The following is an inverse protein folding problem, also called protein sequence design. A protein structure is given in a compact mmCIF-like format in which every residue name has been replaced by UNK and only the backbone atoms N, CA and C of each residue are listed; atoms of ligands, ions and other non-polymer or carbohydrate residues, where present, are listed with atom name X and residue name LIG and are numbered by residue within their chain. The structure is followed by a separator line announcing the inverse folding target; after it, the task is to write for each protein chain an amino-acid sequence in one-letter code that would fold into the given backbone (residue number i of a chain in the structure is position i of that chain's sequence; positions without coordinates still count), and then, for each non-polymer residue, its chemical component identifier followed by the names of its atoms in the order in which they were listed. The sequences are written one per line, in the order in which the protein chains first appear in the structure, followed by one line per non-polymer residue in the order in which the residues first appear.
data_IF_828003171709
#
_entry.id   IF_828003171709
#
_cell.length_a   1.000
_cell.length_b   1.000
_cell.length_c   1.000
_cell.angle_alpha   90.00
_cell.angle_beta   90.00
_cell.angle_gamma   90.00
#
_symmetry.space_group_name_H-M   'P 1'
#
loop_
_entity.id
_entity.type
_entity.pdbx_description
1 polymer ?
#
# COMPACT_ATOMS: atom_id res chain seq x y z
N UNK A 1 -16.31 0.37 -3.61
CA UNK A 1 -15.90 -1.06 -3.72
C UNK A 1 -14.56 -1.27 -3.21
N UNK A 2 -14.41 -2.34 -2.78
CA UNK A 2 -13.29 -2.78 -2.55
C UNK A 2 -12.82 -3.86 -2.93
N UNK A 3 -11.05 -4.09 -3.41
CA UNK A 3 -10.73 -5.05 -3.91
C UNK A 3 -9.54 -5.61 -3.00
N UNK A 4 -9.64 -6.68 -3.12
CA UNK A 4 -8.34 -7.37 -2.22
C UNK A 4 -8.65 -8.57 -2.82
N UNK A 5 -7.04 -9.45 -2.94
CA UNK A 5 -6.72 -10.72 -3.01
C UNK A 5 -6.25 -11.36 -1.92
N UNK A 6 -6.48 -11.21 -0.47
CA UNK A 6 -6.53 -11.69 0.67
C UNK A 6 -4.87 -11.93 1.19
N UNK A 7 -3.72 -12.56 0.33
CA UNK A 7 -2.72 -12.75 0.20
C UNK A 7 -2.02 -12.48 1.75
N UNK A 8 -2.22 -11.14 2.44
CA UNK A 8 -2.12 -10.45 3.64
C UNK A 8 -3.10 -9.91 4.31
N UNK A 9 -4.18 -9.98 4.00
CA UNK A 9 -5.34 -9.62 4.93
C UNK A 9 -6.11 -10.18 5.34
N UNK A 10 -7.02 -10.01 6.13
CA UNK A 10 -8.09 -11.09 6.98
C UNK A 10 -9.27 -10.53 6.37
N UNK A 11 -10.10 -11.25 5.64
CA UNK A 11 -11.68 -11.37 5.00
C UNK A 11 -12.66 -10.30 6.56
N UNK A 12 -12.28 -11.22 7.88
CA UNK A 12 -13.10 -10.03 9.11
C UNK A 12 -12.80 -8.40 8.99
N UNK A 13 -11.76 -7.85 8.63
CA UNK A 13 -11.89 -6.20 8.23
C UNK A 13 -13.35 -6.04 7.49
N UNK A 14 -13.84 -6.98 6.49
CA UNK A 14 -14.44 -6.40 5.90
C UNK A 14 -16.03 -6.06 6.71
N UNK A 15 -16.01 -7.30 7.41
CA UNK A 15 -17.08 -7.20 8.76
C UNK A 15 -17.09 -6.08 9.73
N UNK A 16 -16.14 -5.86 10.02
CA UNK A 16 -15.55 -4.71 11.11
C UNK A 16 -16.03 -2.94 10.20
N UNK A 17 -15.17 -3.06 8.94
CA UNK A 17 -15.90 -1.77 8.53
C UNK A 17 -17.12 -1.71 8.28
N UNK A 18 -18.11 -2.88 8.18
CA UNK A 18 -19.54 -2.76 7.87
C UNK A 18 -20.09 -2.22 9.26
N UNK A 19 -19.42 -3.17 10.32
CA UNK A 19 -19.69 -2.62 11.59
C UNK A 19 -19.70 -0.88 12.42
N UNK A 20 -18.63 -0.40 11.79
CA UNK A 20 -18.01 0.69 11.83
C UNK A 20 -18.86 1.64 11.22
N UNK A 21 -18.61 1.20 9.67
CA UNK A 21 -19.44 2.50 9.19
C UNK A 21 -20.88 2.28 8.70
N UNK A 22 -21.73 1.38 9.47
CA UNK A 22 -23.25 1.40 8.76
C UNK A 22 -23.38 1.00 7.44
N UNK A 23 -22.43 1.16 6.44
CA UNK A 23 -22.52 0.58 4.93
C UNK A 23 -22.33 -0.57 4.30
N UNK A 24 -23.12 -0.70 3.83
CA UNK A 24 -22.74 -1.73 2.88
C UNK A 24 -21.62 -1.41 1.79
N UNK A 25 -21.04 -2.23 1.01
CA UNK A 25 -20.23 -1.84 0.04
C UNK A 25 -19.90 -3.70 -1.11
N UNK A 26 -19.50 -3.32 -2.30
CA UNK A 26 -19.51 -4.58 -3.24
C UNK A 26 -17.89 -4.70 -2.87
N UNK A 27 -17.61 -6.33 -2.46
CA UNK A 27 -16.43 -6.41 -2.38
C UNK A 27 -16.08 -7.72 -3.88
N UNK A 28 -15.04 -7.52 -4.00
CA UNK A 28 -14.12 -8.75 -5.17
C UNK A 28 -12.88 -9.17 -4.54
N UNK A 29 -13.23 -10.29 -4.47
CA UNK A 29 -11.98 -11.09 -4.12
C UNK A 29 -10.88 -11.11 -5.53
N UNK A 30 -10.38 -10.47 -5.76
CA UNK A 30 -9.43 -10.06 -7.07
C UNK A 30 -8.06 -9.65 -7.06
N UNK A 31 -6.44 -10.06 -7.88
CA UNK A 31 -5.34 -10.06 -7.80
C UNK A 31 -5.50 -8.99 -8.99
N UNK A 32 -4.74 -7.63 -8.16
CA UNK A 32 -4.19 -6.70 -9.13
C UNK A 32 -3.43 -7.34 -10.87
N UNK A 33 -2.60 -8.12 -10.62
CA UNK A 33 -2.37 -8.57 -12.26
C UNK A 33 -3.18 -9.05 -12.57
N UNK A 34 -4.32 -9.46 -12.32
CA UNK A 34 -5.91 -10.04 -13.48
C UNK A 34 -6.84 -8.73 -14.20
N UNK A 35 -5.95 -8.90 -15.21
CA UNK A 35 -6.67 -7.24 -15.75
C UNK A 35 -7.96 -7.71 -16.52
N UNK A 36 -8.10 -8.71 -16.52
CA UNK A 36 -10.07 -9.35 -16.75
C UNK A 36 -10.43 -9.13 -15.38
N UNK A 37 -10.29 -9.61 -14.58
CA UNK A 37 -10.86 -9.32 -12.97
C UNK A 37 -11.41 -7.59 -12.81
N UNK A 38 -10.16 -6.69 -13.10
CA UNK A 38 -10.19 -5.61 -12.73
C UNK A 38 -11.24 -5.00 -13.98
N UNK A 39 -10.50 -4.82 -14.92
CA UNK A 39 -11.84 -4.36 -16.11
C UNK A 39 -13.27 -5.01 -15.85
N UNK A 40 -13.73 -6.12 -15.84
CA UNK A 40 -14.56 -6.58 -15.19
C UNK A 40 -15.44 -5.63 -14.14
N UNK A 41 -14.54 -5.26 -12.80
CA UNK A 41 -14.87 -4.37 -11.66
C UNK A 41 -15.72 -3.14 -12.41
N UNK A 42 -14.29 -2.57 -13.16
CA UNK A 42 -14.84 -1.11 -13.59
C UNK A 42 -16.12 -1.57 -14.47
N UNK A 43 -16.32 -2.48 -15.36
CA UNK A 43 -17.89 -2.61 -16.01
C UNK A 43 -18.83 -2.78 -15.42
N UNK A 44 -18.65 -3.44 -14.08
CA UNK A 44 -20.08 -3.64 -13.18
C UNK A 44 -20.31 -2.15 -12.35
N UNK A 45 -18.94 -1.65 -12.34
CA UNK A 45 -19.20 -0.32 -11.10
C UNK A 45 -18.99 0.94 -11.49
N UNK A 46 -19.43 1.97 -11.29
CA UNK A 46 -18.93 3.43 -11.76
C UNK A 46 -18.09 4.07 -10.79
N UNK A 47 -16.89 3.86 -11.16
CA UNK A 47 -15.72 3.91 -10.54
C UNK A 47 -15.12 5.48 -10.66
N UNK A 48 -15.41 6.46 -9.64
CA UNK A 48 -15.00 7.94 -9.64
C UNK A 48 -13.61 8.12 -9.24
N UNK A 49 -13.08 7.20 -8.60
CA UNK A 49 -11.24 7.46 -8.49
C UNK A 49 -11.30 6.50 -7.53
N UNK A 50 -9.84 6.03 -7.51
CA UNK A 50 -8.76 5.20 -6.81
C UNK A 50 -8.27 5.73 -5.46
N UNK A 51 -8.49 4.39 -4.73
CA UNK A 51 -7.25 4.52 -3.45
C UNK A 51 -6.76 3.31 -3.47
N UNK A 52 -5.39 3.32 -3.98
CA UNK A 52 -4.72 2.55 -3.78
C UNK A 52 -3.71 1.92 -2.96
N UNK A 53 -3.65 0.93 -2.01
CA UNK A 53 -3.13 0.64 -1.37
C UNK A 53 -2.54 -0.46 -1.14
N UNK A 54 -2.52 -1.19 -2.10
CA UNK A 54 -2.47 -3.11 -2.51
C UNK A 54 -0.42 -2.52 -3.03
N UNK A 55 -0.11 -3.90 -2.44
CA UNK A 55 1.22 -4.06 -2.56
C UNK A 55 2.18 -4.27 -1.72
N UNK A 56 3.15 -5.44 -1.85
CA UNK A 56 3.95 -6.25 -0.75
C UNK A 56 4.95 -4.57 -0.05
N UNK A 57 5.09 -4.78 0.92
CA UNK A 57 5.45 -3.85 1.66
C UNK A 57 6.85 -4.24 2.69
N UNK A 58 7.49 -5.57 2.81
CA UNK A 58 8.20 -5.55 3.72
C UNK A 58 9.11 -5.95 2.84
N UNK A 59 10.46 -4.68 3.94
CA UNK A 59 11.79 -4.23 3.47
C UNK A 59 12.30 -5.17 3.13
N UNK A 60 12.79 -6.18 4.35
CA UNK A 60 13.53 -7.20 4.50
C UNK A 60 13.12 -8.39 3.14
N UNK A 61 12.19 -8.73 3.38
CA UNK A 61 11.86 -9.97 2.31
C UNK A 61 12.10 -9.21 1.14
N UNK A 62 11.85 -7.98 0.54
CA UNK A 62 11.87 -7.35 -1.15
C UNK A 62 13.33 -7.69 -1.29
N UNK A 63 14.16 -7.71 -0.65
CA UNK A 63 15.93 -7.93 -0.68
C UNK A 63 15.98 -9.28 -1.30
N UNK A 64 15.25 -10.25 -0.49
CA UNK A 64 15.20 -11.80 -1.01
C UNK A 64 14.48 -12.39 -2.16
N UNK A 65 13.47 -11.62 -2.38
CA UNK A 65 12.22 -11.69 -3.44
C UNK A 65 12.13 -10.74 -4.07
N UNK A 66 13.46 -9.73 -4.90
CA UNK A 66 12.82 -8.58 -5.86
C UNK A 66 12.41 -8.65 -7.26
N UNK A 67 12.00 -10.08 -7.68
CA UNK A 67 11.36 -10.10 -8.58
C UNK A 67 9.74 -10.18 -8.71
N UNK A 68 9.65 -10.57 -7.55
CA UNK A 68 8.19 -10.61 -6.69
C UNK A 68 7.44 -9.39 -6.61
N UNK A 69 8.78 -8.52 -5.65
CA UNK A 69 8.35 -6.68 -5.29
C UNK A 69 7.98 -6.49 -6.54
N UNK A 70 8.55 -6.24 -8.05
CA UNK A 70 8.84 -5.52 -8.74
C UNK A 70 7.26 -6.22 -9.66
N UNK A 71 7.51 -7.28 -9.74
CA UNK A 71 5.94 -8.54 -10.84
C UNK A 71 4.69 -7.59 -9.96
N UNK A 72 4.39 -7.52 -8.58
CA UNK A 72 3.29 -7.50 -8.12
C UNK A 72 2.86 -6.15 -8.35
N UNK A 73 3.93 -4.92 -7.33
CA UNK A 73 3.83 -3.63 -7.12
C UNK A 73 3.80 -3.09 -8.59
N UNK A 74 4.92 -2.99 -9.15
CA UNK A 74 4.65 -2.60 -10.56
C UNK A 74 3.84 -2.75 -11.92
N UNK A 75 3.11 -4.31 -11.76
CA UNK A 75 2.63 -4.63 -13.22
C UNK A 75 1.47 -4.57 -12.46
N UNK A 76 1.16 -5.24 -11.36
CA UNK A 76 0.04 -4.63 -10.62
C UNK A 76 -0.57 -3.32 -10.76
N UNK A 77 0.28 -2.46 -10.59
CA UNK A 77 -0.18 -1.03 -10.74
C UNK A 77 -0.34 -0.50 -12.24
N UNK A 78 0.23 -1.07 -13.42
CA UNK A 78 0.33 -0.78 -14.50
C UNK A 78 -0.96 -1.31 -15.13
N UNK A 79 -1.63 -2.51 -14.03
CA UNK A 79 -2.62 -3.51 -15.11
C UNK A 79 -3.95 -2.39 -14.52
N UNK A 80 -4.08 -1.68 -12.99
CA UNK A 80 -4.54 -0.90 -12.40
C UNK A 80 -5.13 0.47 -13.69
N UNK A 81 -3.72 1.00 -13.87
CA UNK A 81 -3.85 2.06 -14.83
C UNK A 81 -4.44 1.73 -16.04
N UNK A 82 -4.30 0.68 -16.45
CA UNK A 82 -4.91 -0.27 -17.85
C UNK A 82 -6.43 0.11 -17.84
N UNK A 83 -6.81 -0.26 -16.60
CA UNK A 83 -8.35 -0.85 -16.38
C UNK A 83 -8.49 0.72 -16.21
N UNK A 84 -8.66 1.46 -15.32
CA UNK A 84 -8.84 2.86 -15.30
C UNK A 84 -9.47 3.72 -16.57
N UNK A 85 -8.24 3.76 -17.05
CA UNK A 85 -7.65 4.26 -18.77
C UNK A 85 -9.36 4.11 -19.40
N UNK A 86 -9.18 2.62 -19.74
CA UNK A 86 -10.63 1.65 -20.44
C UNK A 86 -11.61 2.51 -19.97
N UNK A 87 -12.01 2.70 -19.25
CA UNK A 87 -13.22 3.00 -18.18
C UNK A 87 -13.26 4.40 -17.58
N UNK A 88 -12.80 5.59 -18.21
CA UNK A 88 -12.64 7.07 -17.87
C UNK A 88 -12.09 7.40 -16.39
N UNK A 89 -11.72 6.21 -15.82
CA UNK A 89 -11.16 6.84 -13.96
C UNK A 89 -10.14 7.39 -14.17
N UNK A 90 -9.82 8.70 -13.87
CA UNK A 90 -8.88 9.37 -14.11
C UNK A 90 -8.40 10.22 -12.50
N UNK A 91 -8.79 9.88 -11.59
CA UNK A 91 -8.10 10.08 -10.20
C UNK A 91 -7.69 8.87 -9.70
N UNK A 92 -6.83 9.16 -8.82
CA UNK A 92 -5.79 7.78 -8.09
C UNK A 92 -5.20 8.96 -7.19
N UNK A 93 -5.01 8.10 -5.92
CA UNK A 93 -4.57 8.41 -4.45
C UNK A 93 -3.19 7.09 -3.99
N UNK A 94 -2.87 7.37 -4.51
CA UNK A 94 -1.41 6.26 -4.60
C UNK A 94 -0.86 6.53 -2.85
N UNK A 95 -0.65 4.62 -2.39
CA UNK A 95 0.22 5.19 -0.83
C UNK A 95 1.43 4.77 -1.28
N UNK A 96 2.15 5.67 -1.93
CA UNK A 96 3.67 6.04 -1.57
C UNK A 96 4.32 5.91 -0.29
N UNK A 97 5.34 5.91 -0.17
CA UNK A 97 6.24 5.42 1.24
C UNK A 97 7.30 6.32 1.42
N UNK A 98 8.01 7.29 3.35
CA UNK A 98 8.93 7.88 3.28
C UNK A 98 10.49 7.06 2.90
N UNK A 99 10.34 5.83 2.10
CA UNK A 99 11.32 5.37 1.84
C UNK A 99 11.71 6.13 0.58
N UNK A 100 11.00 6.70 -0.45
CA UNK A 100 11.61 6.99 -1.77
C UNK A 100 12.74 8.40 -1.38
N UNK A 101 12.99 8.66 0.22
CA UNK A 101 13.37 10.22 0.16
C UNK A 101 15.22 9.08 0.57
N UNK A 102 15.09 8.10 0.25
CA UNK A 102 16.62 7.58 0.01
C UNK A 102 17.52 8.51 1.12
N UNK A 103 18.84 7.57 1.06
CA UNK A 103 19.79 7.91 2.04
C UNK A 103 20.87 9.14 1.95
N UNK A 104 20.01 10.06 0.93
CA UNK A 104 20.98 11.63 0.21
C UNK A 104 20.06 12.37 0.78
N UNK A 105 19.03 12.59 1.39
CA UNK A 105 18.61 13.75 1.71
C UNK A 105 18.20 13.69 3.22
N UNK A 106 17.86 14.86 3.79
CA UNK A 106 18.41 15.07 5.05
C UNK A 106 16.59 15.48 5.77
N UNK A 107 16.32 15.18 6.87
CA UNK A 107 15.35 15.72 7.90
C UNK A 107 15.61 17.41 8.13
N UNK A 108 14.18 18.08 7.70
CA UNK A 108 13.03 17.73 7.77
C UNK A 108 12.64 17.68 6.20
N UNK A 109 11.85 16.72 5.78
CA UNK A 109 11.80 15.93 4.41
C UNK A 109 10.77 16.87 3.72
N UNK A 110 10.88 18.03 2.29
CA UNK A 110 9.78 17.80 1.85
C UNK A 110 9.59 17.66 0.26
N UNK A 111 8.39 17.48 -0.34
CA UNK A 111 7.85 16.63 -1.11
C UNK A 111 8.87 17.30 -2.69
N UNK A 112 9.74 18.06 -3.12
CA UNK A 112 10.51 18.66 -4.12
C UNK A 112 11.92 18.00 -3.96
N UNK A 113 12.54 17.40 -2.60
CA UNK A 113 13.59 16.44 -2.90
C UNK A 113 13.49 15.36 -3.38
N UNK A 114 14.68 15.11 -4.40
CA UNK A 114 14.74 14.47 -5.02
C UNK A 114 14.36 12.78 -4.48
N UNK A 115 14.13 12.15 -5.36
CA UNK A 115 14.05 10.92 -5.05
C UNK A 115 14.55 9.25 -5.06
N UNK A 116 15.07 8.10 -4.25
CA UNK A 116 15.98 7.82 -4.49
C UNK A 116 15.39 6.45 -3.02
N UNK A 117 15.74 4.90 -3.70
CA UNK A 117 15.57 4.37 -2.36
C UNK A 117 16.88 3.39 -2.19
N UNK A 118 17.24 2.57 -0.95
CA UNK A 118 17.83 1.71 -0.82
C UNK A 118 17.99 -0.11 -1.20
N UNK A 119 16.12 -0.30 -1.17
CA UNK A 119 15.81 -1.22 -1.41
C UNK A 119 14.63 -1.83 -2.34
N UNK A 120 14.65 -2.73 -2.71
CA UNK A 120 13.38 -3.12 -4.06
C UNK A 120 12.41 -2.83 -3.85
N UNK A 121 12.00 -2.69 -2.50
CA UNK A 121 10.61 -2.02 -2.03
C UNK A 121 10.42 -1.05 -2.64
N UNK A 122 11.34 0.06 -1.73
CA UNK A 122 11.39 1.22 -1.63
C UNK A 122 11.76 1.43 -3.49
N UNK A 123 12.28 1.17 -4.33
CA UNK A 123 12.58 1.60 -5.78
C UNK A 123 10.63 0.74 -6.48
N UNK A 124 10.08 0.06 -5.86
CA UNK A 124 9.10 0.23 -6.32
C UNK A 124 8.11 1.20 -6.17
N UNK A 125 8.23 2.02 -4.84
CA UNK A 125 7.51 3.04 -4.68
C UNK A 125 7.81 4.18 -5.92
N UNK A 126 9.14 4.27 -5.67
CA UNK A 126 9.84 5.66 -6.58
C UNK A 126 9.54 5.26 -8.44
N UNK A 127 9.33 4.28 -8.71
CA UNK A 127 9.02 3.91 -9.88
C UNK A 127 7.74 3.62 -9.99
N UNK A 128 6.73 3.71 -9.46
CA UNK A 128 5.46 4.09 -9.51
C UNK A 128 5.08 5.48 -9.24
N UNK A 129 5.87 6.08 -8.48
CA UNK A 129 5.53 7.62 -8.64
C UNK A 129 6.06 8.23 -9.69
N UNK A 130 7.04 7.78 -10.55
CA UNK A 130 7.52 8.42 -11.67
C UNK A 130 6.39 7.68 -13.08
N UNK A 131 6.06 6.56 -13.43
CA UNK A 131 4.58 6.14 -13.51
C UNK A 131 3.53 6.88 -13.56
N UNK A 132 3.49 7.31 -12.58
CA UNK A 132 2.07 8.13 -12.21
C UNK A 132 2.58 9.66 -12.43
N UNK A 133 3.00 10.20 -12.72
CA UNK A 133 3.58 11.23 -13.16
C UNK A 133 3.53 11.43 -14.45
N UNK A 134 4.18 10.38 -14.95
CA UNK A 134 4.07 10.44 -16.64
C UNK A 134 3.17 9.80 -17.44
N UNK A 135 1.97 9.39 -16.51
CA UNK A 135 0.88 9.19 -17.00
C UNK A 135 -0.11 10.73 -16.75
N UNK A 136 0.27 11.45 -15.66
CA UNK A 136 -0.51 12.50 -15.73
C UNK A 136 -0.02 13.54 -16.66
N UNK A 137 1.66 13.82 -17.43
CA UNK A 137 2.02 14.20 -18.69
C UNK A 137 1.70 13.84 -19.82
N UNK A 138 1.32 12.64 -19.85
CA UNK A 138 0.57 12.15 -21.27
C UNK A 138 -1.08 12.19 -21.43
N UNK A 139 -1.61 12.79 -20.17
CA UNK A 139 -3.13 13.09 -20.29
C UNK A 139 -3.80 14.00 -18.86
N UNK A 140 -3.29 15.51 -19.11
CA UNK A 140 -3.39 16.58 -18.05
C UNK A 140 -4.66 16.27 -17.49
N UNK A 141 -6.04 15.46 -18.02
CA UNK A 141 -7.39 15.22 -17.24
C UNK A 141 -7.55 14.13 -15.81
N UNK A 142 -5.99 13.67 -15.63
CA UNK A 142 -5.50 12.46 -14.47
C UNK A 142 -5.67 13.58 -13.66
N UNK A 143 -5.59 13.36 -12.36
CA UNK A 143 -5.71 13.89 -11.08
C UNK A 143 -5.34 12.39 -9.99
N UNK A 144 -3.78 13.09 -9.61
CA UNK A 144 -2.59 12.44 -8.84
C UNK A 144 -2.06 12.55 -7.91
N UNK A 145 -2.42 12.04 -6.45
CA UNK A 145 -2.26 12.04 -5.25
C UNK A 145 -1.34 11.19 -4.98
N UNK A 146 0.22 11.56 -4.58
CA UNK A 146 1.53 10.51 -4.29
C UNK A 146 1.47 10.97 -2.79
N UNK A 147 0.75 9.82 -1.73
CA UNK A 147 0.84 10.06 -0.46
C UNK A 147 1.99 9.18 0.38
N UNK A 148 3.33 9.96 0.84
CA UNK A 148 4.37 9.49 1.00
C UNK A 148 4.38 9.27 2.73
N UNK A 149 3.90 8.24 3.12
CA UNK A 149 3.81 7.79 4.53
C UNK A 149 4.56 7.03 5.34
N UNK A 150 5.48 7.67 6.42
CA UNK A 150 6.23 7.02 7.65
C UNK A 150 5.52 5.67 7.56
N UNK A 151 5.81 5.72 9.23
CA UNK A 151 4.69 4.75 10.08
C UNK A 151 3.93 4.73 10.75
N UNK A 152 2.53 5.22 10.33
CA UNK A 152 1.47 5.90 10.66
C UNK A 152 1.27 4.77 12.23
N UNK A 153 1.28 5.42 13.03
CA UNK A 153 0.70 4.67 14.21
C UNK A 153 -0.72 4.99 14.97
N UNK A 154 -2.03 3.66 15.11
CA UNK A 154 -2.97 4.16 15.52
C UNK A 154 -3.64 3.34 15.14
N UNK A 155 -4.97 3.39 15.82
CA UNK A 155 -6.48 2.38 15.53
C UNK A 155 -7.14 3.24 15.49
N UNK A 156 -8.49 2.61 14.75
CA UNK A 156 -9.97 2.93 14.98
C UNK A 156 -10.66 2.92 16.24
N UNK A 157 -11.21 4.26 16.52
CA UNK A 157 -11.43 4.42 18.09
C UNK A 157 -12.60 3.64 18.67
N UNK A 158 -12.85 2.75 17.69
CA UNK A 158 -13.97 1.75 18.25
C UNK A 158 -13.09 0.57 18.44
N UNK A 159 -11.50 0.62 18.35
CA UNK A 159 -10.77 -1.18 18.70
C UNK A 159 -11.00 -1.83 17.83
N UNK A 160 -12.04 -2.06 16.94
CA UNK A 160 -12.02 -2.80 15.78
C UNK A 160 -11.37 -3.21 14.77
N UNK A 161 -10.42 -2.06 14.34
CA UNK A 161 -9.44 -1.99 13.29
C UNK A 161 -8.08 -1.06 13.85
N UNK A 162 -7.08 -2.28 13.42
CA UNK A 162 -5.93 -1.76 13.83
C UNK A 162 -4.86 -2.71 12.50
N UNK A 163 -3.74 -2.70 12.81
CA UNK A 163 -2.83 -3.63 12.24
C UNK A 163 -2.60 -4.56 13.22
N UNK A 164 -3.44 -6.23 12.09
CA UNK A 164 -3.27 -7.48 12.56
C UNK A 164 -2.78 -8.16 11.54
N UNK A 165 -1.30 -8.17 11.26
CA UNK A 165 -0.63 -8.62 9.81
C UNK A 165 -0.46 -10.22 9.66
N UNK A 166 -0.22 -11.47 9.19
CA UNK A 166 -0.18 -12.48 8.88
C UNK A 166 1.36 -12.48 9.01
N UNK A 167 1.31 -13.42 10.21
CA UNK A 167 2.70 -13.89 10.76
C UNK A 167 3.58 -12.70 11.49
N UNK A 168 4.91 -12.77 11.65
CA UNK A 168 5.31 -12.05 12.38
C UNK A 168 5.63 -10.31 12.11
N UNK A 169 5.18 -9.45 12.61
CA UNK A 169 5.07 -7.85 12.37
C UNK A 169 6.28 -7.34 12.34
N UNK A 170 6.08 -6.33 11.41
CA UNK A 170 7.33 -5.34 10.64
C UNK A 170 7.20 -4.32 11.38
N UNK A 171 6.45 -4.11 12.04
CA UNK A 171 6.16 -2.52 12.98
C UNK A 171 6.37 -2.95 14.04
N UNK A 172 6.88 -1.64 14.81
CA UNK A 172 7.49 -1.87 16.19
C UNK A 172 6.47 -2.09 16.99
N UNK A 173 4.98 -1.39 16.71
CA UNK A 173 3.72 -1.04 17.13
C UNK A 173 3.36 -2.73 17.62
N UNK A 174 2.63 -3.09 17.06
CA UNK A 174 2.09 -4.18 17.04
C UNK A 174 2.79 -5.20 17.77
N UNK A 175 4.24 -5.38 17.77
CA UNK A 175 4.95 -5.87 19.28
C UNK A 175 4.50 -5.66 20.31
N UNK A 176 4.52 -4.25 20.82
CA UNK A 176 4.28 -3.54 21.90
C UNK A 176 2.92 -3.93 22.25
N UNK A 177 1.46 -4.31 21.65
CA UNK A 177 0.74 -4.77 21.85
C UNK A 177 0.32 -6.02 22.25
N UNK A 178 1.73 -6.84 21.44
CA UNK A 178 1.16 -8.61 21.53
C UNK A 178 1.75 -8.86 22.93
N UNK A 179 2.85 -8.19 23.11
CA UNK A 179 3.91 -8.06 24.79
C UNK A 179 2.53 -7.52 25.64
N UNK A 180 1.61 -6.34 25.59
CA UNK A 180 0.65 -5.72 26.14
C UNK A 180 -0.45 -6.81 26.71
N UNK A 181 -0.98 -7.81 25.59
CA UNK A 181 -1.94 -8.31 25.85
C UNK A 181 -1.54 -9.72 26.01
N UNK A 182 -0.10 -10.36 26.45
CA UNK A 182 0.65 -11.35 26.67
C UNK A 182 0.67 -12.42 26.08
N UNK A 183 0.57 -12.24 24.28
CA UNK A 183 0.29 -13.42 23.94
C UNK A 183 2.05 -13.57 23.27
N UNK A 184 2.90 -12.61 23.78
CA UNK A 184 4.16 -13.42 23.96
C UNK A 184 4.71 -12.34 24.93
N UNK A 185 5.77 -13.24 25.47
CA UNK A 185 6.45 -13.15 26.70
C UNK A 185 7.47 -11.81 26.91
N UNK A 186 8.02 -11.44 25.78
CA UNK A 186 8.99 -10.26 25.73
C UNK A 186 9.30 -10.10 24.19
N UNK A 187 9.93 -9.03 23.35
CA UNK A 187 10.22 -8.84 21.99
C UNK A 187 11.88 -8.14 22.68
N UNK A 188 12.93 -8.58 22.15
CA UNK A 188 14.29 -8.62 22.01
C UNK A 188 13.91 -7.46 20.71
N UNK A 189 13.81 -6.20 21.27
CA UNK A 189 14.09 -5.29 19.40
C UNK A 189 15.25 -5.07 19.58
N UNK A 190 16.28 -5.99 19.02
CA UNK A 190 17.69 -5.52 18.50
C UNK A 190 16.94 -4.49 17.22
N UNK A 191 16.72 -3.29 17.67
CA UNK A 191 16.88 -2.39 16.48
C UNK A 191 18.08 -2.28 15.64
N UNK A 192 18.03 -3.17 14.15
CA UNK A 192 19.36 -3.71 13.32
C UNK A 192 20.32 -1.68 13.34
N UNK A 193 21.26 -1.38 14.60
CA UNK A 193 21.70 -0.72 14.27
C UNK A 193 21.96 0.28 12.53
N UNK A 194 21.97 -0.67 12.11
CA UNK A 194 21.74 -0.05 10.42
C UNK A 194 20.28 -0.16 9.89
N UNK A 195 19.13 0.05 10.20
CA UNK A 195 18.05 -0.12 9.52
C UNK A 195 17.75 1.39 9.31
N UNK A 196 18.25 1.97 8.45
CA UNK A 196 18.25 3.54 8.23
C UNK A 196 16.89 3.63 7.32
N UNK A 197 15.94 4.35 8.14
CA UNK A 197 14.48 4.92 7.40
C UNK A 197 15.02 5.30 5.77
#
# INVERSE_FOLDING_TARGET
VIVDNFSNSKPEALNRIKKITGKDFAFYEADLLDLAALEKIFEENKIDAVIHFAGLKAVGESVQKPVEYYHNNITGTLMLIKAMRKYGCKKIVFSSSATVYGPVNKAPYTEDMPTSATNPYGYTKVMIEQILRDVYVSDNDWSVSLLRYFNPIGAHKSGLIGEDPNGIPNNLLPYICQVAVGTVSYTHLTLPTNSRV
#
